data_IF_981268021348
#
_entry.id   IF_981268021348
#
_cell.length_a   1.000
_cell.length_b   1.000
_cell.length_c   1.000
_cell.angle_alpha   90.00
_cell.angle_beta   90.00
_cell.angle_gamma   90.00
#
_symmetry.space_group_name_H-M   'P 1'
#
loop_
_entity.id
_entity.type
_entity.pdbx_description
1 polymer ?
#
# COMPACT_ATOMS: atom_id res chain seq x y z
N UNK A 1 12.19 -2.17 7.89
CA UNK A 1 11.49 -0.84 7.57
C UNK A 1 10.24 -0.13 8.71
N UNK A 2 9.26 -0.83 8.89
CA UNK A 2 8.37 -0.73 10.12
C UNK A 2 8.75 -0.34 11.41
N UNK A 3 10.19 -0.71 11.92
CA UNK A 3 11.39 0.09 12.84
C UNK A 3 11.45 1.08 12.80
N UNK A 4 11.79 1.97 11.63
CA UNK A 4 12.20 3.04 11.20
C UNK A 4 11.38 4.04 11.39
N UNK A 5 9.67 3.56 11.01
CA UNK A 5 8.98 3.95 10.50
C UNK A 5 8.22 4.37 12.11
N UNK A 6 8.55 3.62 12.53
CA UNK A 6 8.02 3.08 14.71
C UNK A 6 8.89 4.55 15.18
N UNK A 7 10.41 4.45 15.30
CA UNK A 7 11.38 5.38 15.74
C UNK A 7 11.17 6.48 15.09
N UNK A 8 10.68 7.01 13.88
CA UNK A 8 11.03 8.19 13.26
C UNK A 8 9.39 8.68 13.49
N UNK A 9 8.64 7.87 14.66
CA UNK A 9 7.27 8.33 14.24
C UNK A 9 6.47 8.97 13.09
N UNK A 10 6.83 8.32 11.82
CA UNK A 10 6.06 8.49 10.55
C UNK A 10 4.50 8.16 10.57
N UNK A 11 3.86 9.27 10.12
CA UNK A 11 3.16 9.37 9.68
C UNK A 11 1.58 8.21 8.66
N UNK A 12 2.87 7.70 7.67
CA UNK A 12 2.30 6.95 6.80
C UNK A 12 3.61 6.24 6.20
N UNK A 13 3.47 4.57 5.49
CA UNK A 13 4.41 4.28 4.63
C UNK A 13 3.91 4.15 3.34
N UNK A 14 4.92 4.68 2.29
CA UNK A 14 4.23 3.83 0.80
C UNK A 14 5.06 3.18 -0.02
N UNK A 15 4.15 2.14 -0.23
CA UNK A 15 5.26 1.22 -1.18
C UNK A 15 4.41 0.69 -2.52
N UNK A 16 5.37 0.66 -3.48
CA UNK A 16 5.12 0.36 -4.62
C UNK A 16 4.91 -1.05 -4.94
N UNK A 17 3.81 -1.43 -5.53
CA UNK A 17 3.44 -3.00 -6.23
C UNK A 17 3.96 -3.13 -7.32
N UNK A 18 4.52 -4.14 -7.88
CA UNK A 18 4.74 -4.49 -9.29
C UNK A 18 3.34 -5.00 -9.98
N UNK A 19 2.52 -4.28 -11.04
CA UNK A 19 1.63 -4.35 -11.59
C UNK A 19 1.89 -5.64 -12.64
N UNK A 20 2.20 -6.70 -12.39
CA UNK A 20 2.11 -7.66 -13.62
C UNK A 20 0.21 -8.45 -14.03
N UNK A 21 0.41 -7.92 -14.92
CA UNK A 21 -1.41 -8.60 -15.75
C UNK A 21 -1.52 -10.01 -15.56
N UNK A 22 -3.00 -10.28 -15.03
CA UNK A 22 -3.21 -11.71 -14.84
C UNK A 22 -2.67 -12.76 -13.89
N UNK A 23 -3.65 -13.27 -13.04
CA UNK A 23 -3.93 -14.12 -11.42
C UNK A 23 -2.81 -13.44 -10.39
N UNK A 24 -1.51 -12.80 -10.85
CA UNK A 24 -0.80 -11.89 -10.11
C UNK A 24 -1.68 -10.39 -9.64
N UNK A 25 -2.37 -10.44 -10.22
CA UNK A 25 -3.29 -9.08 -9.44
C UNK A 25 -4.04 -9.47 -8.45
N UNK A 26 -3.05 -10.91 -7.45
CA UNK A 26 -3.98 -10.95 -5.89
C UNK A 26 -2.38 -11.08 -5.62
N UNK A 27 -1.53 -10.55 -5.74
CA UNK A 27 -0.32 -11.11 -5.21
C UNK A 27 0.24 -9.58 -4.79
N UNK A 28 -0.14 -9.80 -3.71
CA UNK A 28 0.27 -8.69 -2.95
C UNK A 28 1.81 -8.62 -2.24
N UNK A 29 2.60 -8.18 -3.06
CA UNK A 29 4.09 -8.21 -3.06
C UNK A 29 4.94 -8.68 -1.58
N UNK A 30 5.77 -9.90 -1.59
CA UNK A 30 6.37 -10.54 -0.12
C UNK A 30 6.78 -8.98 0.66
N UNK A 31 7.09 -8.03 -0.11
CA UNK A 31 7.63 -7.00 0.73
C UNK A 31 6.31 -5.73 1.58
N UNK A 32 5.54 -5.80 0.33
CA UNK A 32 4.27 -5.14 0.42
C UNK A 32 3.14 -5.46 1.69
N UNK A 33 3.22 -6.99 1.67
CA UNK A 33 2.26 -8.08 2.70
C UNK A 33 2.96 -7.84 3.96
N UNK A 34 4.20 -7.97 4.34
CA UNK A 34 5.09 -7.73 5.10
C UNK A 34 4.70 -6.79 6.08
N UNK A 35 5.13 -5.67 5.40
CA UNK A 35 4.69 -4.18 5.89
C UNK A 35 3.30 -3.48 6.23
N UNK A 36 2.37 -4.28 4.92
CA UNK A 36 0.70 -4.41 5.45
C UNK A 36 0.21 -4.97 6.87
N UNK A 37 0.97 -6.15 7.42
CA UNK A 37 1.04 -7.19 8.47
C UNK A 37 1.34 -6.49 9.56
N UNK A 38 2.49 -5.77 9.63
CA UNK A 38 3.44 -5.51 10.56
C UNK A 38 2.89 -4.00 10.95
N UNK A 39 3.07 -2.96 10.04
CA UNK A 39 3.63 -1.21 10.29
C UNK A 39 2.26 -1.18 11.30
N UNK A 40 2.27 -0.16 12.41
CA UNK A 40 1.80 0.37 13.12
C UNK A 40 1.29 1.47 12.91
N UNK A 41 1.26 2.31 11.76
CA UNK A 41 0.90 3.14 10.80
C UNK A 41 -0.07 2.92 9.79
N UNK A 42 -0.72 3.91 9.03
CA UNK A 42 -1.26 3.82 7.84
C UNK A 42 0.07 3.35 6.45
N UNK A 43 -0.36 2.33 5.73
CA UNK A 43 0.40 2.08 4.87
C UNK A 43 -0.25 2.40 3.13
N UNK A 44 0.32 3.05 2.72
CA UNK A 44 -0.30 3.23 0.79
C UNK A 44 0.42 3.00 -0.38
N UNK A 45 -0.23 1.58 -0.78
CA UNK A 45 0.19 1.10 -1.79
C UNK A 45 0.03 2.19 -3.32
N UNK A 46 0.98 1.68 -3.69
CA UNK A 46 0.93 2.57 -5.25
C UNK A 46 1.15 1.27 -6.71
N UNK A 47 0.02 1.19 -7.19
CA UNK A 47 -0.05 0.10 -8.22
C UNK A 47 0.92 1.26 -9.68
N UNK A 48 2.12 0.84 -10.05
CA UNK A 48 2.79 1.37 -11.43
C UNK A 48 1.96 0.93 -12.41
N UNK A 49 1.44 1.61 -13.11
CA UNK A 49 0.64 2.18 -14.04
C UNK A 49 1.56 1.61 -15.33
N UNK A 50 1.27 0.64 -16.60
CA UNK A 50 1.98 0.68 -17.54
C UNK A 50 1.78 1.79 -18.41
N UNK A 51 2.58 2.31 -19.53
CA UNK A 51 2.74 3.71 -19.80
C UNK A 51 1.63 3.75 -20.59
N UNK A 52 0.66 3.21 -20.90
CA UNK A 52 -0.55 2.67 -22.45
C UNK A 52 -1.65 2.52 -21.14
N UNK A 53 -1.99 2.56 -20.63
CA UNK A 53 -3.37 2.90 -19.60
C UNK A 53 -3.61 4.40 -19.42
N UNK A 54 -5.09 4.44 -19.96
CA UNK A 54 -6.02 5.80 -19.98
C UNK A 54 -5.89 6.23 -18.06
N UNK A 55 -5.62 7.57 -17.51
CA UNK A 55 -6.32 8.08 -16.33
C UNK A 55 -7.38 7.59 -15.69
N UNK A 56 -7.27 6.90 -14.44
CA UNK A 56 -8.79 6.54 -14.10
C UNK A 56 -9.85 7.80 -13.53
N UNK A 57 -10.60 7.77 -14.20
CA UNK A 57 -11.72 8.57 -13.61
C UNK A 57 -12.17 8.47 -12.46
N UNK A 58 -11.17 9.56 -11.45
CA UNK A 58 -12.36 9.31 -9.95
C UNK A 58 -11.59 8.37 -9.29
N UNK A 59 -10.70 8.88 -7.93
CA UNK A 59 -9.92 8.15 -7.09
C UNK A 59 -11.63 7.54 -6.16
N UNK A 60 -11.48 6.00 -5.95
CA UNK A 60 -12.22 5.08 -5.24
C UNK A 60 -12.18 5.75 -3.57
N UNK A 61 -12.76 6.73 -3.83
CA UNK A 61 -12.63 7.70 -2.20
C UNK A 61 -13.89 6.87 -1.36
N UNK A 62 -13.48 5.88 -0.55
CA UNK A 62 -15.44 5.26 -0.44
C UNK A 62 -14.80 4.13 0.79
N UNK A 63 -13.61 4.46 1.32
CA UNK A 63 -13.24 3.59 2.54
C UNK A 63 -12.99 4.45 3.40
N UNK A 64 -13.71 4.64 4.62
CA UNK A 64 -13.46 5.03 6.17
C UNK A 64 -12.29 4.22 6.79
N UNK A 65 -11.21 4.46 6.77
CA UNK A 65 -9.84 4.06 7.03
C UNK A 65 -10.53 3.55 8.55
N UNK A 66 -10.57 2.28 8.95
CA UNK A 66 -10.95 1.64 9.75
C UNK A 66 -9.82 2.12 10.96
N UNK A 67 -9.83 2.99 12.20
CA UNK A 67 -9.03 3.05 13.03
C UNK A 67 -7.87 1.97 12.95
N UNK A 68 -6.32 2.56 13.01
CA UNK A 68 -5.45 1.97 13.39
C UNK A 68 -5.30 1.27 14.43
N UNK A 69 -5.69 -0.18 15.09
CA UNK A 69 -5.39 -0.37 16.38
C UNK A 69 -4.03 -0.30 16.87
N UNK A 70 -3.46 0.14 17.74
CA UNK A 70 -2.34 0.00 17.97
C UNK A 70 -2.09 -1.59 18.53
N UNK A 71 -1.02 -2.21 18.23
CA UNK A 71 -0.76 -3.30 18.58
C UNK A 71 -0.51 -4.00 20.21
#
# INVERSE_FOLDING_TARGET
MCWVAQERACDQIVVGTHGRTGLANLLMGSVAEHVIRHARCPVVTVRLRPENEEPLQEPAVGMEMPPIQPL
#
